data_IF_074445774974
#
_entry.id   IF_074445774974
#
_cell.length_a   1.000
_cell.length_b   1.000
_cell.length_c   1.000
_cell.angle_alpha   90.00
_cell.angle_beta   90.00
_cell.angle_gamma   90.00
#
_symmetry.space_group_name_H-M   'P 1'
#
loop_
_entity.id
_entity.type
_entity.pdbx_description
1 polymer ?
#
# COMPACT_ATOMS: atom_id res chain seq x y z
N UNK A 1 -8.92 -23.83 4.45
CA UNK A 1 -8.43 -22.95 3.25
C UNK A 1 -9.04 -22.12 2.52
N UNK A 2 -9.41 -20.94 2.38
CA UNK A 2 -10.52 -20.07 1.97
C UNK A 2 -9.91 -20.64 0.45
N UNK A 3 -10.52 -21.42 -0.66
CA UNK A 3 -10.06 -21.05 -2.38
C UNK A 3 -11.08 -19.98 -2.59
N UNK A 4 -9.91 -18.97 -3.34
CA UNK A 4 -10.81 -18.10 -4.13
C UNK A 4 -11.03 -18.14 -5.70
N UNK A 5 -12.29 -18.15 -5.43
CA UNK A 5 -13.05 -18.35 -6.68
C UNK A 5 -12.68 -18.45 -7.48
N UNK A 6 -12.60 -18.79 -8.61
CA UNK A 6 -12.05 -18.05 -10.13
C UNK A 6 -10.69 -17.81 -10.14
N UNK A 7 -9.60 -18.28 -9.21
CA UNK A 7 -8.24 -18.02 -9.65
C UNK A 7 -8.00 -18.87 -10.97
N UNK A 8 -8.10 -19.56 -11.69
CA UNK A 8 -8.14 -20.95 -12.25
C UNK A 8 -8.23 -20.21 -13.47
N UNK A 9 -9.47 -19.39 -14.15
CA UNK A 9 -9.94 -18.42 -14.88
C UNK A 9 -9.15 -17.65 -15.28
N UNK A 10 -8.86 -17.05 -14.14
CA UNK A 10 -7.56 -15.41 -14.42
C UNK A 10 -6.25 -15.91 -14.47
N UNK A 11 -6.24 -16.99 -13.91
CA UNK A 11 -4.90 -17.59 -14.45
C UNK A 11 -4.72 -17.95 -15.83
N UNK A 12 -5.60 -18.69 -16.58
CA UNK A 12 -5.72 -18.71 -18.24
C UNK A 12 -5.80 -17.80 -18.78
N UNK A 13 -6.66 -16.37 -18.53
CA UNK A 13 -6.73 -15.31 -18.81
C UNK A 13 -5.31 -14.61 -18.88
N UNK A 14 -3.92 -14.64 -17.97
CA UNK A 14 -3.66 -14.16 -17.85
C UNK A 14 -2.62 -14.64 -18.92
N UNK A 15 -2.14 -16.10 -18.62
CA UNK A 15 -1.63 -16.64 -19.65
C UNK A 15 -1.72 -16.50 -20.92
N UNK A 16 -2.81 -16.50 -21.48
CA UNK A 16 -3.21 -15.83 -22.63
C UNK A 16 -2.28 -14.44 -23.49
N UNK A 17 -2.26 -13.47 -22.20
CA UNK A 17 -1.78 -12.42 -22.69
C UNK A 17 -0.08 -12.36 -22.75
N UNK A 18 0.33 -11.24 -23.72
CA UNK A 18 1.77 -11.01 -23.52
C UNK A 18 2.45 -10.34 -22.23
N UNK A 19 3.50 -11.36 -21.66
CA UNK A 19 4.09 -10.56 -20.47
C UNK A 19 4.24 -9.07 -20.01
N UNK A 20 4.21 -8.81 -20.78
CA UNK A 20 4.08 -7.13 -20.34
C UNK A 20 2.71 -6.69 -19.93
N UNK A 21 2.17 -7.41 -20.87
CA UNK A 21 0.75 -6.83 -20.20
C UNK A 21 0.00 -7.07 -19.29
N UNK A 22 0.07 -8.50 -19.56
CA UNK A 22 -0.51 -9.40 -17.90
C UNK A 22 0.49 -8.71 -16.80
N UNK A 23 1.48 -8.44 -16.74
CA UNK A 23 2.42 -8.30 -15.92
C UNK A 23 2.07 -6.74 -15.30
N UNK A 24 1.14 -5.80 -16.26
CA UNK A 24 0.63 -4.34 -16.11
C UNK A 24 -0.55 -4.56 -15.55
N UNK A 25 -1.48 -5.20 -16.18
CA UNK A 25 -2.43 -5.28 -15.77
C UNK A 25 -2.54 -6.21 -14.03
N UNK A 26 -1.48 -7.12 -13.90
CA UNK A 26 -1.64 -7.51 -12.30
C UNK A 26 -1.18 -6.23 -11.51
N UNK A 27 -0.53 -5.88 -12.41
CA UNK A 27 -0.10 -4.18 -11.01
C UNK A 27 -1.08 -3.27 -10.85
N UNK A 28 -2.07 -3.31 -11.62
CA UNK A 28 -3.60 -2.05 -11.64
C UNK A 28 -3.85 -3.02 -10.64
N UNK A 29 -4.33 -4.64 -11.02
CA UNK A 29 -5.37 -4.91 -9.72
C UNK A 29 -4.84 -4.60 -8.44
N UNK A 30 -3.19 -5.06 -8.12
CA UNK A 30 -2.64 -5.12 -6.66
C UNK A 30 -2.87 -3.84 -6.28
N UNK A 31 -2.82 -2.62 -6.84
CA UNK A 31 -2.82 -1.37 -6.55
C UNK A 31 -4.12 -0.92 -6.09
N UNK A 32 -5.64 -1.69 -6.75
CA UNK A 32 -6.67 -1.47 -6.43
C UNK A 32 -6.86 -1.94 -5.24
N UNK A 33 -6.30 -3.52 -5.13
CA UNK A 33 -6.48 -3.84 -3.11
C UNK A 33 -5.85 -3.23 -1.66
N UNK A 34 -4.55 -2.49 -2.52
CA UNK A 34 -3.97 -1.93 -2.02
C UNK A 34 -4.25 -0.34 -1.31
N UNK A 35 -5.04 0.52 -2.49
CA UNK A 35 -5.66 1.18 -1.89
C UNK A 35 -6.53 0.53 -0.91
N UNK A 36 -7.27 -0.02 -0.76
CA UNK A 36 -8.33 -0.32 0.35
C UNK A 36 -7.82 -0.51 1.59
N UNK A 37 -6.64 -1.13 1.85
CA UNK A 37 -5.97 -1.36 3.28
C UNK A 37 -5.34 0.32 3.42
N UNK A 38 -4.47 0.82 2.50
CA UNK A 38 -4.42 2.75 2.24
C UNK A 38 -5.46 3.44 2.91
N UNK A 39 -6.70 3.01 2.44
CA UNK A 39 -7.70 4.11 2.48
C UNK A 39 -8.08 3.55 4.29
N UNK A 40 -8.10 2.73 4.58
CA UNK A 40 -8.70 2.11 5.99
C UNK A 40 -7.39 2.62 6.94
N UNK A 41 -6.38 2.52 6.67
CA UNK A 41 -4.91 2.78 7.34
C UNK A 41 -5.04 4.79 8.03
N UNK A 42 -5.47 5.12 6.77
CA UNK A 42 -5.53 6.77 6.67
C UNK A 42 -6.76 7.06 7.65
N UNK A 43 -7.75 6.52 7.68
CA UNK A 43 -8.94 6.66 8.57
C UNK A 43 -8.39 6.11 9.50
N UNK A 44 -7.93 4.86 10.40
CA UNK A 44 -7.35 5.20 11.44
C UNK A 44 -6.26 6.30 11.95
N UNK A 45 -5.55 6.70 11.14
CA UNK A 45 -3.98 7.52 11.74
C UNK A 45 -4.77 9.21 11.60
N UNK A 46 -6.21 9.63 10.44
CA UNK A 46 -6.48 10.61 11.04
C UNK A 46 -6.84 10.75 12.77
N UNK A 47 -7.51 9.85 13.54
CA UNK A 47 -7.82 9.96 14.35
C UNK A 47 -6.38 9.98 15.67
N UNK A 48 -4.86 10.32 15.17
CA UNK A 48 -4.40 10.08 16.11
C UNK A 48 -3.49 11.62 15.61
N UNK A 49 -4.08 11.82 14.24
CA UNK A 49 -3.21 13.58 14.09
C UNK A 49 -3.65 14.53 14.89
N UNK A 50 -2.47 15.73 15.03
CA UNK A 50 -2.86 16.09 15.83
C UNK A 50 -3.35 17.55 15.46
N UNK A 51 -4.78 18.04 15.38
CA UNK A 51 -5.34 19.04 14.38
C UNK A 51 -4.37 20.46 14.72
N UNK A 52 -3.23 20.76 15.67
CA UNK A 52 -2.80 22.10 15.96
C UNK A 52 -1.39 22.04 15.18
N UNK A 53 -1.19 20.76 14.44
CA UNK A 53 0.09 20.55 13.81
C UNK A 53 -0.24 20.69 12.17
N UNK A 54 0.95 21.24 11.54
CA UNK A 54 0.34 21.44 9.71
C UNK A 54 0.65 19.60 9.23
N UNK A 55 1.26 18.79 10.46
CA UNK A 55 1.60 17.37 10.09
C UNK A 55 0.46 16.77 9.97
N UNK A 56 0.57 15.48 9.03
CA UNK A 56 -0.39 14.57 8.70
C UNK A 56 0.09 13.07 8.59
N UNK A 57 0.36 11.83 9.22
CA UNK A 57 0.80 11.27 9.22
C UNK A 57 -0.67 10.23 8.08
N UNK A 58 -1.91 10.40 8.16
CA UNK A 58 -2.50 10.12 6.82
C UNK A 58 -2.24 10.40 5.68
N UNK A 59 -1.86 11.73 5.31
CA UNK A 59 -1.39 12.20 3.72
C UNK A 59 -0.13 11.41 3.66
N UNK A 60 0.87 11.31 4.73
CA UNK A 60 1.98 10.14 4.37
C UNK A 60 1.61 9.02 3.95
N UNK A 61 0.45 7.75 4.25
CA UNK A 61 0.30 6.70 3.80
C UNK A 61 0.09 6.79 2.43
N UNK A 62 1.04 5.70 1.70
CA UNK A 62 1.03 5.72 0.45
C UNK A 62 0.66 4.23 -0.04
N UNK A 63 0.83 3.84 -1.39
CA UNK A 63 0.59 2.46 -2.20
C UNK A 63 1.95 2.92 -2.95
N UNK A 64 2.92 2.11 -2.87
CA UNK A 64 4.29 2.10 -4.05
C UNK A 64 4.75 1.09 -4.74
N UNK A 65 4.74 0.61 -5.65
CA UNK A 65 5.28 -0.43 -6.78
C UNK A 65 6.54 -1.07 -6.11
N UNK A 66 6.81 -2.44 -5.89
CA UNK A 66 8.36 -2.93 -5.59
C UNK A 66 9.11 -2.65 -6.33
N UNK A 67 10.50 -2.53 -6.18
CA UNK A 67 11.42 -2.04 -7.47
C UNK A 67 11.52 -3.79 -8.44
N UNK A 68 12.28 -3.78 -8.93
CA UNK A 68 12.85 -4.75 -9.94
C UNK A 68 13.45 -5.69 -9.36
N UNK A 69 13.93 -5.51 -8.17
CA UNK A 69 14.72 -6.58 -7.38
C UNK A 69 14.35 -7.39 -6.48
N UNK A 70 12.91 -6.71 -5.72
CA UNK A 70 11.74 -7.18 -4.72
C UNK A 70 10.81 -8.20 -5.71
N UNK A 71 10.15 -7.22 -6.95
CA UNK A 71 9.21 -8.36 -7.82
C UNK A 71 10.47 -9.88 -8.06
N UNK A 72 11.80 -9.26 -8.62
CA UNK A 72 12.33 -10.83 -8.71
C UNK A 72 11.94 -12.03 -7.80
N UNK A 73 12.59 -11.28 -6.51
CA UNK A 73 12.82 -12.12 -5.00
C UNK A 73 11.11 -12.47 -4.79
N UNK A 74 10.27 -12.25 -5.20
CA UNK A 74 8.43 -12.64 -4.49
C UNK A 74 7.81 -13.26 -5.75
N UNK A 75 8.16 -13.37 -7.23
CA UNK A 75 8.10 -14.23 -8.35
C UNK A 75 7.50 -13.43 -9.11
N UNK A 76 7.09 -11.83 -8.66
CA UNK A 76 6.30 -11.53 -9.28
C UNK A 76 5.76 -9.77 -8.95
N UNK A 77 4.98 -8.81 -9.78
CA UNK A 77 4.99 -7.39 -8.92
C UNK A 77 4.32 -7.59 -7.58
N UNK A 78 4.84 -6.89 -6.89
CA UNK A 78 4.39 -6.52 -5.50
C UNK A 78 4.51 -4.84 -5.27
N UNK A 79 3.02 -4.77 -4.53
CA UNK A 79 2.36 -3.25 -4.12
C UNK A 79 2.90 -3.05 -2.37
N UNK A 80 3.18 -2.09 -2.04
CA UNK A 80 3.65 -1.88 -0.67
C UNK A 80 2.56 -0.60 -0.11
N UNK A 81 2.00 -1.10 0.93
CA UNK A 81 1.49 0.15 1.81
C UNK A 81 2.55 0.66 2.88
N UNK A 82 2.41 1.81 3.56
CA UNK A 82 3.29 2.23 3.46
C UNK A 82 3.57 4.05 4.29
N UNK A 83 3.94 4.23 5.45
CA UNK A 83 4.10 5.76 5.82
C UNK A 83 5.73 6.57 4.97
N UNK A 84 5.12 7.32 4.12
CA UNK A 84 6.41 7.99 3.34
C UNK A 84 7.11 9.22 3.99
N UNK A 85 8.55 9.56 4.05
CA UNK A 85 8.96 10.53 4.17
C UNK A 85 9.38 10.68 5.97
N UNK A 86 9.02 9.51 6.60
CA UNK A 86 9.05 9.64 8.27
C UNK A 86 10.12 8.69 8.70
N UNK A 87 11.04 8.60 8.25
CA UNK A 87 12.34 7.67 8.79
C UNK A 87 13.74 7.98 8.26
N UNK A 88 14.12 9.66 8.53
CA UNK A 88 15.32 10.05 7.98
C UNK A 88 15.80 10.26 9.94
N UNK A 89 17.39 9.82 9.89
CA UNK A 89 18.26 10.16 10.81
C UNK A 89 18.53 11.34 10.51
N UNK A 90 18.15 12.57 11.43
CA UNK A 90 18.45 13.76 11.33
C UNK A 90 19.54 14.15 11.46
N UNK A 91 20.43 13.46 12.19
CA UNK A 91 21.99 13.68 12.60
C UNK A 91 22.22 13.11 11.03
N UNK A 92 22.14 12.32 10.55
CA UNK A 92 22.57 12.21 8.82
C UNK A 92 22.66 12.58 7.24
N UNK A 93 21.16 13.18 7.56
CA UNK A 93 20.81 13.86 6.53
C UNK A 93 20.18 15.55 6.57
N UNK A 94 20.85 16.29 7.33
CA UNK A 94 20.28 17.45 7.37
C UNK A 94 19.29 18.07 7.87
N UNK A 95 19.02 19.28 8.21
CA UNK A 95 17.52 19.99 8.31
C UNK A 95 16.22 19.48 7.19
N UNK A 96 15.43 18.99 8.19
CA UNK A 96 14.31 18.59 7.28
C UNK A 96 13.13 19.59 6.96
N UNK A 97 13.09 19.52 5.15
CA UNK A 97 12.40 20.59 4.44
C UNK A 97 11.06 20.24 4.21
N UNK A 98 10.33 20.75 5.49
CA UNK A 98 8.68 20.53 5.29
C UNK A 98 8.06 19.51 4.12
N UNK A 99 6.78 19.78 4.28
CA UNK A 99 5.83 19.21 3.00
C UNK A 99 6.55 19.11 1.70
N UNK A 100 6.33 17.78 0.74
CA UNK A 100 6.27 18.13 -0.38
C UNK A 100 5.99 16.73 -1.16
N UNK A 101 6.27 16.49 -2.57
CA UNK A 101 5.74 15.18 -2.96
C UNK A 101 6.13 13.82 -2.16
N UNK A 102 7.49 13.58 -1.81
CA UNK A 102 7.40 12.54 -0.80
C UNK A 102 7.02 12.49 0.12
N UNK A 103 6.45 13.63 1.31
CA UNK A 103 5.69 13.67 2.08
C UNK A 103 4.81 14.80 2.78
N UNK A 104 3.95 14.70 1.81
CA UNK A 104 2.33 15.50 1.66
C UNK A 104 2.30 16.06 2.86
N UNK A 105 1.99 14.94 3.90
CA UNK A 105 1.74 15.10 5.63
C UNK A 105 3.19 15.58 6.29
N UNK A 106 4.36 16.26 5.98
CA UNK A 106 5.19 17.14 6.71
C UNK A 106 6.30 15.81 7.16
N UNK A 107 6.81 16.48 8.48
CA UNK A 107 7.72 15.44 8.54
C UNK A 107 6.91 14.21 10.18
N UNK A 108 6.95 13.06 9.77
CA UNK A 108 6.03 12.39 10.48
C UNK A 108 6.88 11.02 10.92
N UNK A 109 8.14 11.54 11.06
CA UNK A 109 9.04 10.64 11.83
C UNK A 109 8.62 9.67 13.01
N UNK A 110 7.86 10.21 13.60
CA UNK A 110 7.40 9.63 15.03
C UNK A 110 6.22 8.72 14.48
N UNK A 111 5.62 8.41 13.23
CA UNK A 111 4.99 7.30 13.09
C UNK A 111 4.75 5.73 13.85
N UNK A 112 6.20 5.66 13.43
CA UNK A 112 6.46 4.35 14.16
C UNK A 112 6.41 4.11 15.58
N UNK A 113 6.60 5.27 16.29
CA UNK A 113 6.51 5.19 18.01
C UNK A 113 4.69 5.03 18.55
N UNK A 114 4.19 5.08 17.52
CA UNK A 114 2.76 5.57 17.41
C UNK A 114 2.62 4.33 17.08
N UNK A 115 2.99 3.48 15.98
CA UNK A 115 2.51 2.14 15.91
C UNK A 115 3.18 1.09 16.61
N UNK A 116 4.22 1.06 17.48
CA UNK A 116 4.83 0.21 18.14
C UNK A 116 4.82 0.58 19.69
N UNK A 117 4.80 1.64 19.85
CA UNK A 117 4.66 2.21 21.18
C UNK A 117 6.29 2.54 21.94
N UNK A 118 6.68 3.06 22.49
CA UNK A 118 7.97 3.13 23.31
C UNK A 118 8.13 2.38 24.71
N UNK A 119 9.06 2.46 25.29
CA UNK A 119 9.46 2.37 27.00
C UNK A 119 8.84 3.46 27.88
N UNK A 120 7.79 4.31 27.27
CA UNK A 120 7.62 5.85 28.19
C UNK A 120 6.45 6.10 27.50
N UNK A 121 5.32 5.37 26.44
CA UNK A 121 4.50 5.37 25.78
C UNK A 121 3.86 4.25 25.12
N UNK A 122 2.28 3.60 25.50
CA UNK A 122 1.74 2.31 24.94
C UNK A 122 1.57 2.83 23.42
N UNK A 123 1.36 1.56 22.55
CA UNK A 123 1.25 1.56 21.30
C UNK A 123 -0.07 1.81 21.41
N UNK A 124 -0.87 2.90 19.68
CA UNK A 124 -1.50 3.43 19.18
C UNK A 124 -0.95 3.07 17.48
N UNK A 125 -1.48 1.89 17.80
CA UNK A 125 -1.01 0.98 15.95
C UNK A 125 -2.12 1.63 14.77
N UNK A 126 -2.25 2.04 13.97
CA UNK A 126 -3.19 2.37 13.13
C UNK A 126 -2.70 1.74 11.22
N UNK A 127 -1.88 0.98 11.21
CA UNK A 127 -1.23 0.19 10.07
C UNK A 127 -1.47 -1.13 10.16
N UNK A 128 -1.47 -1.81 11.34
CA UNK A 128 -1.95 -3.14 11.51
C UNK A 128 -3.52 -3.53 11.75
N UNK A 129 -3.96 -2.50 12.88
CA UNK A 129 -5.26 -2.86 12.83
C UNK A 129 -5.88 -2.62 11.35
N UNK A 130 -5.78 -1.68 10.10
CA UNK A 130 -6.08 -1.36 9.03
C UNK A 130 -6.22 -2.53 7.98
N UNK A 131 -4.45 -3.31 8.32
CA UNK A 131 -4.31 -4.53 7.53
C UNK A 131 -5.29 -6.17 8.01
N UNK A 132 -5.25 -5.88 9.10
CA UNK A 132 -6.60 -6.97 10.14
C UNK A 132 -7.95 -6.85 9.53
N UNK A 133 -8.40 -5.83 10.05
CA UNK A 133 -10.00 -5.46 9.48
C UNK A 133 -10.25 -5.43 7.83
N UNK A 134 -9.19 -4.64 6.98
CA UNK A 134 -9.31 -4.82 5.68
C UNK A 134 -8.62 -5.40 4.80
N UNK A 135 -7.93 -6.63 5.36
CA UNK A 135 -7.43 -7.59 4.45
C UNK A 135 -8.45 -8.50 3.25
N UNK A 136 -9.77 -8.65 3.47
CA UNK A 136 -10.26 -9.83 3.11
C UNK A 136 -10.82 -8.81 2.25
N UNK A 137 -11.81 -7.58 2.17
CA UNK A 137 -11.87 -6.82 1.31
C UNK A 137 -11.01 -6.40 0.40
N UNK A 138 -9.96 -6.57 0.61
CA UNK A 138 -8.65 -5.83 -0.50
C UNK A 138 -8.48 -6.99 -1.27
N UNK A 139 -8.53 -8.08 -0.79
CA UNK A 139 -8.07 -9.59 -1.60
C UNK A 139 -8.98 -9.40 -2.38
N UNK A 140 -10.56 -9.34 -2.07
CA UNK A 140 -11.60 -9.25 -2.66
C UNK A 140 -11.74 -7.83 -4.24
N UNK A 141 -11.20 -7.11 -3.57
CA UNK A 141 -11.02 -5.99 -4.57
C UNK A 141 -9.95 -6.20 -5.62
N UNK A 142 -8.81 -7.02 -5.46
CA UNK A 142 -7.69 -7.36 -5.80
C UNK A 142 -8.48 -8.43 -7.25
N UNK A 143 -8.92 -9.81 -6.46
CA UNK A 143 -9.53 -10.53 -7.28
C UNK A 143 -10.85 -10.10 -8.64
N UNK A 144 -11.35 -9.46 -7.91
CA UNK A 144 -11.96 -8.43 -9.01
C UNK A 144 -11.79 -7.58 -10.10
N UNK A 145 -10.57 -6.56 -9.78
CA UNK A 145 -9.99 -5.84 -10.18
C UNK A 145 -9.01 -6.57 -11.13
N UNK A 146 -8.62 -7.78 -10.77
CA UNK A 146 -8.01 -8.74 -12.05
C UNK A 146 -8.49 -9.15 -13.16
N UNK A 147 -10.01 -10.19 -12.72
CA UNK A 147 -10.82 -10.16 -14.13
C UNK A 147 -10.93 -9.10 -14.74
N UNK A 148 -11.40 -7.50 -14.67
CA UNK A 148 -11.91 -6.69 -15.20
C UNK A 148 -10.50 -6.43 -16.28
N UNK A 149 -9.35 -6.05 -15.18
CA UNK A 149 -8.11 -5.41 -16.14
C UNK A 149 -7.93 -6.83 -16.99
N UNK A 150 -7.54 -8.11 -16.91
CA UNK A 150 -7.56 -9.02 -17.98
C UNK A 150 -8.54 -9.01 -19.10
N UNK A 151 -9.63 -8.65 -18.65
CA UNK A 151 -10.55 -8.64 -20.20
C UNK A 151 -10.47 -7.44 -20.95
N UNK A 152 -10.44 -6.20 -20.11
CA UNK A 152 -9.65 -5.31 -21.02
C UNK A 152 -8.99 -5.46 -21.78
N UNK A 153 -7.56 -5.74 -21.33
CA UNK A 153 -6.28 -6.57 -22.63
C UNK A 153 -6.62 -7.44 -23.19
N UNK A 154 -7.76 -8.22 -22.99
CA UNK A 154 -8.06 -9.55 -24.21
C UNK A 154 -8.68 -8.88 -25.07
N UNK A 155 -9.61 -7.80 -24.74
CA UNK A 155 -10.63 -7.24 -25.67
C UNK A 155 -9.87 -6.25 -26.42
N UNK A 156 -8.63 -5.84 -26.55
CA UNK A 156 -7.11 -5.06 -27.39
C UNK A 156 -6.45 -5.96 -28.75
N UNK A 157 -7.14 -7.03 -28.08
CA UNK A 157 -5.76 -8.43 -28.87
C UNK A 157 -6.69 -8.71 -29.88
#
# INVERSE_FOLDING_TARGET
MNEIKGLDEIKKKLDALPDKIGRNAMKRALRKGANVIRDTARANAKQLDDPDTSESIAKNIAVQSGNRRRERQEGGPVMRVGVMGGARDMGKYGEFKGAGKGNPGGDTFYWRFLEFGTSKMAARPFMRPAMATAGVAALDATVAAMQSETDKELAKL
#
